data_IF_617692740723
#
_entry.id   IF_617692740723
#
_cell.length_a   1.000
_cell.length_b   1.000
_cell.length_c   1.000
_cell.angle_alpha   90.00
_cell.angle_beta   90.00
_cell.angle_gamma   90.00
#
_symmetry.space_group_name_H-M   'P 1'
#
loop_
_entity.id
_entity.type
_entity.pdbx_description
1 polymer ?
#
# COMPACT_ATOMS: atom_id res chain seq x y z
N UNK A 1 -47.17 10.90 -11.36
CA UNK A 1 -46.33 11.84 -10.81
C UNK A 1 -44.31 11.70 -10.79
N UNK A 2 -43.60 11.26 -11.28
CA UNK A 2 -42.66 10.57 -11.25
C UNK A 2 -41.58 11.95 -10.72
N UNK A 3 -40.94 12.53 -10.01
CA UNK A 3 -40.04 13.61 -9.81
C UNK A 3 -38.71 12.97 -9.88
N UNK A 4 -37.43 13.11 -10.70
CA UNK A 4 -36.88 12.41 -11.02
C UNK A 4 -35.70 13.72 -10.17
N UNK A 5 -35.05 12.78 -8.85
CA UNK A 5 -33.92 13.69 -8.23
C UNK A 5 -32.76 14.00 -9.16
N UNK A 6 -32.34 15.09 -9.34
CA UNK A 6 -30.98 15.31 -10.23
C UNK A 6 -29.97 14.88 -9.36
N UNK A 7 -29.02 14.27 -8.82
CA UNK A 7 -27.79 14.15 -8.23
C UNK A 7 -26.79 14.79 -8.93
N UNK A 8 -26.63 15.92 -8.09
CA UNK A 8 -25.60 16.88 -9.04
C UNK A 8 -24.05 16.54 -7.90
N UNK A 9 -23.06 15.71 -9.03
CA UNK A 9 -21.80 15.03 -8.56
C UNK A 9 -21.07 16.60 -8.43
N UNK A 10 -20.62 16.93 -7.28
CA UNK A 10 -19.86 17.82 -6.56
C UNK A 10 -18.14 17.24 -7.09
N UNK A 11 -17.92 17.32 -7.99
CA UNK A 11 -15.81 17.22 -8.35
C UNK A 11 -15.37 17.54 -7.16
N UNK A 12 -14.85 17.41 -6.21
CA UNK A 12 -13.78 17.75 -5.21
C UNK A 12 -12.69 17.75 -5.74
N UNK A 13 -11.51 18.85 -6.90
CA UNK A 13 -10.51 18.94 -7.47
C UNK A 13 -9.36 19.40 -5.90
N UNK A 14 -8.87 17.72 -5.88
CA UNK A 14 -7.98 17.62 -4.75
C UNK A 14 -6.51 18.01 -5.16
N UNK A 15 -6.16 19.43 -4.99
CA UNK A 15 -4.82 19.84 -5.54
C UNK A 15 -3.38 19.47 -4.54
N UNK A 16 -3.42 18.52 -5.24
CA UNK A 16 -1.69 17.86 -5.11
C UNK A 16 -0.35 18.99 -4.38
N UNK A 17 0.14 18.55 -3.42
CA UNK A 17 0.73 19.36 -3.06
C UNK A 17 2.08 19.43 -3.90
N UNK A 18 3.14 20.55 -4.52
CA UNK A 18 3.86 20.25 -5.71
C UNK A 18 5.19 19.72 -4.60
N UNK A 19 5.64 18.44 -5.75
CA UNK A 19 6.65 17.93 -5.37
C UNK A 19 7.85 18.64 -5.66
N UNK A 20 9.18 18.43 -4.49
CA UNK A 20 9.98 19.74 -4.62
C UNK A 20 11.06 19.04 -5.95
N UNK A 21 11.00 19.66 -7.01
CA UNK A 21 11.80 19.68 -8.25
C UNK A 21 13.58 18.73 -8.12
N UNK A 22 13.49 17.46 -7.76
CA UNK A 22 14.98 16.90 -7.58
C UNK A 22 15.23 17.24 -9.25
N UNK A 23 16.29 17.36 -9.98
CA UNK A 23 16.93 17.56 -11.24
C UNK A 23 16.38 16.02 -11.94
N UNK A 24 16.72 16.97 -13.43
CA UNK A 24 16.67 16.29 -14.94
C UNK A 24 16.76 14.70 -14.75
N UNK A 25 15.99 13.94 -14.69
CA UNK A 25 16.37 12.58 -15.24
C UNK A 25 16.90 12.50 -16.44
N UNK A 26 18.42 11.53 -16.46
CA UNK A 26 19.14 11.20 -17.79
C UNK A 26 18.02 10.49 -18.27
N UNK A 27 18.21 11.12 -19.75
CA UNK A 27 16.68 10.02 -20.75
C UNK A 27 17.32 8.69 -20.84
N UNK A 28 16.19 8.02 -21.13
CA UNK A 28 16.70 6.47 -21.46
C UNK A 28 17.42 5.96 -22.36
N UNK A 29 18.89 6.13 -22.20
CA UNK A 29 19.95 5.69 -22.90
C UNK A 29 19.59 3.85 -22.54
N UNK A 30 20.01 3.15 -23.50
CA UNK A 30 20.16 1.45 -22.96
C UNK A 30 22.24 1.23 -22.77
N UNK A 31 22.17 2.15 -21.23
CA UNK A 31 23.35 2.09 -21.11
C UNK A 31 23.71 1.01 -19.81
N UNK A 32 24.33 0.57 -19.60
CA UNK A 32 25.10 -0.53 -18.68
C UNK A 32 24.74 0.16 -17.62
N UNK A 33 24.12 -0.43 -16.43
CA UNK A 33 24.09 0.26 -15.06
C UNK A 33 25.62 0.21 -14.58
N UNK A 34 26.06 1.45 -14.12
CA UNK A 34 27.53 0.96 -13.51
C UNK A 34 27.45 0.19 -12.13
N UNK A 35 28.38 -0.56 -11.76
CA UNK A 35 28.75 -1.31 -10.44
C UNK A 35 28.49 -0.02 -9.80
N UNK A 36 28.55 1.18 -9.40
CA UNK A 36 28.28 1.68 -8.31
C UNK A 36 26.72 2.13 -8.03
N UNK A 37 26.14 2.33 -9.23
CA UNK A 37 24.45 2.98 -10.19
C UNK A 37 23.60 1.67 -9.54
N UNK A 38 24.49 -0.04 -10.13
CA UNK A 38 23.89 -0.52 -9.33
C UNK A 38 23.55 -0.88 -7.85
N UNK A 39 24.34 -0.99 -7.06
CA UNK A 39 24.77 -1.35 -5.65
C UNK A 39 23.91 -0.09 -4.92
N UNK A 40 23.68 1.71 -5.14
CA UNK A 40 22.83 2.37 -5.10
C UNK A 40 21.33 2.04 -5.47
N UNK A 41 21.09 1.35 -6.15
CA UNK A 41 19.76 1.16 -6.65
C UNK A 41 19.03 -0.45 -5.79
N UNK A 42 20.10 -0.96 -5.53
CA UNK A 42 19.92 -2.17 -4.97
C UNK A 42 19.63 -1.93 -3.53
N UNK A 43 20.25 -0.99 -2.71
CA UNK A 43 20.24 -0.59 -1.41
C UNK A 43 18.63 0.08 -1.20
N UNK A 44 18.31 0.91 -2.65
CA UNK A 44 16.90 1.77 -2.64
C UNK A 44 16.22 0.64 -2.52
N UNK A 45 16.27 -0.38 -3.33
CA UNK A 45 14.97 -1.25 -4.01
C UNK A 45 15.00 -2.32 -2.38
N UNK A 46 15.78 -2.70 -1.16
CA UNK A 46 16.04 -3.26 -0.11
C UNK A 46 15.28 -2.51 0.56
N UNK A 47 15.19 -0.72 1.02
CA UNK A 47 14.44 -0.40 1.44
C UNK A 47 13.31 -0.09 1.18
N UNK A 48 12.92 0.31 0.02
CA UNK A 48 11.21 -0.09 -0.29
C UNK A 48 10.41 -1.18 -0.13
N UNK A 49 11.24 -2.31 -0.34
CA UNK A 49 10.83 -3.37 -0.24
C UNK A 49 10.27 -3.30 1.79
N UNK A 50 11.45 -3.16 2.11
CA UNK A 50 11.23 -3.17 3.95
C UNK A 50 9.92 -2.07 4.39
N UNK A 51 10.00 -0.72 3.78
CA UNK A 51 8.79 -0.05 3.72
C UNK A 51 7.66 -0.26 3.47
N UNK A 52 6.95 -1.26 2.14
CA UNK A 52 6.64 -1.71 2.04
C UNK A 52 5.73 -3.47 2.94
N UNK A 53 6.56 -3.62 3.48
CA UNK A 53 6.95 -4.53 4.94
C UNK A 53 5.85 -4.08 5.91
N UNK A 54 6.08 -2.77 6.61
CA UNK A 54 5.77 -1.72 7.04
C UNK A 54 4.48 -1.81 6.93
N UNK A 55 4.10 -1.07 5.69
CA UNK A 55 2.83 -1.18 5.30
C UNK A 55 1.63 -1.84 5.42
N UNK A 56 2.47 -3.14 4.89
CA UNK A 56 1.51 -4.33 5.16
C UNK A 56 1.00 -4.65 6.45
N UNK A 57 2.28 -4.50 7.63
CA UNK A 57 2.19 -4.69 8.91
C UNK A 57 0.64 -3.59 9.19
N UNK A 58 0.82 -2.19 8.72
CA UNK A 58 -0.60 -1.09 9.35
C UNK A 58 -1.26 -1.61 8.44
N UNK A 59 -1.75 -2.56 7.13
CA UNK A 59 -2.29 -2.69 6.53
C UNK A 59 -3.63 -4.01 7.55
N UNK A 60 -2.89 -4.78 7.76
CA UNK A 60 -3.26 -6.01 8.72
C UNK A 60 -3.59 -5.44 10.71
N UNK A 61 -2.86 -4.80 11.15
CA UNK A 61 -3.03 -4.30 12.84
C UNK A 61 -3.38 -2.84 12.89
N UNK A 62 -3.02 -2.46 11.96
CA UNK A 62 -2.93 -0.53 12.19
C UNK A 62 -1.49 -0.09 12.79
N UNK A 63 -1.49 1.29 13.14
CA UNK A 63 -0.80 1.86 13.73
C UNK A 63 -0.99 1.73 15.56
N UNK A 64 0.11 1.08 15.91
CA UNK A 64 0.19 1.16 17.36
C UNK A 64 0.96 2.76 17.37
N UNK A 65 0.63 4.04 17.19
CA UNK A 65 1.06 5.25 17.74
C UNK A 65 2.20 5.22 18.46
N UNK A 66 3.10 5.73 18.59
CA UNK A 66 4.23 6.02 19.82
C UNK A 66 3.51 7.09 20.61
N UNK A 67 3.16 6.91 21.73
CA UNK A 67 2.63 7.81 23.07
C UNK A 67 3.18 8.38 23.33
N UNK A 68 4.46 9.40 22.22
CA UNK A 68 5.21 10.64 22.87
C UNK A 68 5.01 11.57 21.76
N UNK A 69 4.01 11.80 20.99
CA UNK A 69 3.92 13.15 19.91
C UNK A 69 2.15 13.66 20.30
N UNK A 70 1.98 14.46 21.20
CA UNK A 70 0.87 15.32 21.33
C UNK A 70 0.19 14.91 22.54
N UNK A 71 0.43 15.26 23.56
CA UNK A 71 -0.49 14.61 24.88
C UNK A 71 -1.59 15.33 25.55
N UNK A 72 -2.23 16.13 24.25
CA UNK A 72 -3.37 16.88 24.60
C UNK A 72 -4.74 16.67 23.42
N UNK A 73 -4.71 15.49 22.33
CA UNK A 73 -6.00 15.38 22.14
C UNK A 73 -6.56 13.91 22.76
N UNK A 74 -7.60 13.62 22.74
CA UNK A 74 -8.33 12.57 23.49
C UNK A 74 -7.82 11.14 22.95
N UNK A 75 -7.31 10.26 23.47
CA UNK A 75 -6.68 8.97 22.82
C UNK A 75 -7.51 7.96 22.44
N UNK A 76 -8.50 8.32 21.68
CA UNK A 76 -8.47 7.24 20.74
C UNK A 76 -7.59 6.61 19.75
N UNK A 77 -6.98 5.43 20.02
CA UNK A 77 -6.67 4.67 19.78
C UNK A 77 -7.07 4.48 18.31
N UNK A 78 -7.06 4.81 17.19
CA UNK A 78 -8.03 4.78 16.01
C UNK A 78 -6.81 3.73 15.19
N UNK A 79 -6.73 2.80 15.49
CA UNK A 79 -6.24 1.91 14.55
C UNK A 79 -6.71 1.89 13.13
N UNK A 80 -6.49 1.97 12.14
CA UNK A 80 -7.55 1.69 10.98
C UNK A 80 -6.36 0.47 10.09
N UNK A 81 -7.05 -0.54 10.35
CA UNK A 81 -6.68 -1.80 9.98
C UNK A 81 -7.88 -2.51 9.58
N UNK A 82 -7.49 -3.82 8.57
CA UNK A 82 -8.40 -4.86 8.00
C UNK A 82 -9.09 -4.98 9.47
N UNK A 83 -8.62 -5.91 10.27
CA UNK A 83 -8.52 -5.96 11.95
C UNK A 83 -9.44 -5.18 12.62
N UNK A 84 -9.24 -3.75 12.65
CA UNK A 84 -10.21 -2.83 12.68
C UNK A 84 -11.58 -2.96 12.05
N UNK A 85 -11.61 -3.03 10.63
CA UNK A 85 -12.47 -3.11 10.01
C UNK A 85 -13.59 -4.14 9.78
N UNK A 86 -12.96 -5.23 10.27
CA UNK A 86 -13.59 -6.10 10.96
C UNK A 86 -14.53 -6.56 11.99
N UNK A 87 -14.30 -5.32 13.25
CA UNK A 87 -15.00 -5.06 14.21
C UNK A 87 -15.75 -4.42 14.63
N UNK A 88 -15.72 -3.05 13.20
CA UNK A 88 -16.28 -1.93 12.51
C UNK A 88 -17.85 -2.09 11.91
N UNK A 89 -18.21 -3.63 11.01
CA UNK A 89 -19.38 -4.28 10.44
C UNK A 89 -19.99 -3.96 11.34
N UNK A 90 -21.29 -3.23 10.56
CA UNK A 90 -22.55 -2.64 11.18
C UNK A 90 -22.30 -1.46 12.00
N UNK A 91 -21.46 -0.46 12.36
CA UNK A 91 -21.01 0.12 12.63
C UNK A 91 -20.97 1.69 12.18
N UNK A 92 -21.40 2.74 12.45
CA UNK A 92 -20.97 4.02 11.61
C UNK A 92 -19.59 4.16 11.35
N UNK A 93 -18.63 4.15 12.44
CA UNK A 93 -17.40 3.97 12.11
C UNK A 93 -17.01 3.10 10.90
N UNK A 94 -17.26 2.06 10.38
CA UNK A 94 -17.09 1.47 9.11
C UNK A 94 -16.41 2.19 7.87
N UNK A 95 -17.14 2.90 7.51
CA UNK A 95 -16.90 4.39 6.35
C UNK A 95 -16.00 4.58 6.58
N UNK A 96 -15.64 5.22 7.60
CA UNK A 96 -14.17 6.07 7.55
C UNK A 96 -13.00 4.88 7.69
N UNK A 97 -13.15 3.72 8.75
CA UNK A 97 -12.11 3.04 8.18
C UNK A 97 -11.78 2.18 7.00
N UNK A 98 -12.81 2.18 6.48
CA UNK A 98 -12.58 1.65 5.28
C UNK A 98 -11.71 2.42 3.86
N UNK A 99 -12.12 3.84 4.28
CA UNK A 99 -11.50 4.86 3.88
C UNK A 99 -9.61 4.94 4.09
N UNK A 100 -9.72 4.49 5.51
CA UNK A 100 -8.11 4.92 5.67
C UNK A 100 -7.69 3.64 5.45
N UNK A 101 -8.30 2.43 5.09
CA UNK A 101 -7.72 1.34 5.04
C UNK A 101 -7.42 1.36 3.45
N UNK A 102 -8.15 1.73 3.05
CA UNK A 102 -7.59 2.30 1.18
C UNK A 102 -6.56 3.21 0.64
N UNK A 103 -6.45 4.66 1.85
CA UNK A 103 -5.25 5.00 1.54
C UNK A 103 -4.19 4.49 2.16
N UNK A 104 -4.18 3.52 3.00
CA UNK A 104 -2.96 2.84 3.16
C UNK A 104 -2.50 1.74 2.40
N UNK A 105 -3.60 0.85 1.67
CA UNK A 105 -3.29 0.14 0.56
C UNK A 105 -2.72 1.08 -0.94
N UNK A 106 -3.32 2.52 -1.01
CA UNK A 106 -2.55 2.88 -1.92
C UNK A 106 -1.16 3.33 -2.02
N UNK A 107 -1.16 3.84 -0.78
CA UNK A 107 0.57 4.06 -0.25
C UNK A 107 1.38 2.97 -0.67
N UNK A 108 0.84 1.80 -0.05
CA UNK A 108 1.51 0.25 -0.78
C UNK A 108 2.08 -0.22 -2.05
N UNK A 109 1.05 0.23 -2.54
CA UNK A 109 1.26 0.44 -4.73
C UNK A 109 1.95 1.31 -5.55
N UNK A 110 2.14 2.77 -4.37
CA UNK A 110 3.04 3.26 -5.12
C UNK A 110 4.38 3.44 -4.63
N UNK A 111 5.14 2.61 -3.49
CA UNK A 111 6.11 2.54 -2.96
C UNK A 111 6.80 0.78 -3.79
N UNK A 112 5.23 0.42 -4.13
CA UNK A 112 5.78 -1.09 -4.88
C UNK A 112 6.28 -0.84 -6.55
N UNK A 113 5.61 0.04 -6.88
CA UNK A 113 5.75 0.33 -8.39
C UNK A 113 7.03 0.85 -8.85
N UNK A 114 7.65 1.59 -7.48
CA UNK A 114 9.34 2.18 -7.44
C UNK A 114 9.93 0.95 -7.39
N UNK A 115 9.64 -0.26 -6.50
CA UNK A 115 10.55 -1.38 -6.12
C UNK A 115 10.59 -1.86 -7.69
N UNK A 116 9.23 -2.13 -7.97
CA UNK A 116 9.16 -2.82 -9.50
C UNK A 116 10.25 -2.26 -10.49
N UNK A 117 10.62 -0.74 -10.57
CA UNK A 117 11.01 -0.54 -11.88
C UNK A 117 12.64 -0.88 -11.40
N UNK A 118 12.84 -0.12 -9.85
CA UNK A 118 14.33 -0.69 -9.36
C UNK A 118 14.69 -2.06 -9.64
N UNK A 119 13.66 -2.80 -9.63
CA UNK A 119 14.29 -4.11 -9.83
C UNK A 119 14.90 -4.59 -10.98
N UNK A 120 13.96 -3.92 -12.24
CA UNK A 120 13.81 -4.49 -13.17
C UNK A 120 15.08 -3.52 -13.69
N UNK A 121 15.46 -2.60 -13.27
CA UNK A 121 16.96 -1.16 -14.20
C UNK A 121 18.00 -2.60 -13.36
N UNK A 122 17.81 -3.12 -12.51
CA UNK A 122 19.33 -3.67 -11.90
C UNK A 122 19.13 -5.32 -11.98
N UNK A 123 17.86 -6.32 -12.86
CA UNK A 123 17.84 -7.33 -13.10
C UNK A 123 18.12 -8.39 -11.63
N UNK A 124 17.31 -7.74 -11.10
CA UNK A 124 17.14 -8.27 -9.54
C UNK A 124 16.09 -9.35 -9.64
N UNK A 125 16.89 -10.74 -8.98
CA UNK A 125 16.19 -11.59 -8.80
C UNK A 125 14.58 -11.47 -7.81
N UNK A 126 14.57 -10.31 -7.31
CA UNK A 126 13.13 -9.86 -6.67
C UNK A 126 12.07 -9.61 -7.71
N UNK A 127 12.29 -9.37 -8.86
CA UNK A 127 11.56 -8.62 -9.87
C UNK A 127 9.84 -9.32 -10.42
N UNK A 128 10.65 -10.95 -9.96
CA UNK A 128 9.37 -11.73 -10.34
C UNK A 128 8.44 -11.69 -9.34
N UNK A 129 8.71 -11.44 -8.20
CA UNK A 129 7.91 -11.84 -6.72
C UNK A 129 7.25 -10.61 -6.57
N UNK A 130 7.97 -8.94 -7.00
CA UNK A 130 7.12 -8.03 -6.87
C UNK A 130 6.01 -7.68 -7.67
N UNK A 131 6.09 -8.60 -8.63
CA UNK A 131 5.15 -8.40 -9.97
C UNK A 131 3.72 -9.16 -9.46
N UNK A 132 3.98 -10.09 -9.21
CA UNK A 132 2.77 -10.90 -8.04
C UNK A 132 2.65 -10.18 -6.81
N UNK A 133 3.09 -9.88 -5.63
CA UNK A 133 2.32 -9.18 -4.69
C UNK A 133 1.22 -7.76 -5.69
N UNK A 134 2.04 -7.37 -6.47
CA UNK A 134 1.80 -6.00 -7.27
C UNK A 134 0.18 -6.58 -7.69
N UNK A 135 0.09 -7.73 -8.30
CA UNK A 135 -1.24 -7.95 -8.72
C UNK A 135 -2.04 -8.40 -7.57
N UNK A 136 -1.59 -8.86 -6.50
CA UNK A 136 -2.70 -9.02 -5.63
C UNK A 136 -2.53 -7.85 -4.37
N UNK A 137 -2.40 -7.02 -4.67
CA UNK A 137 -2.64 -5.69 -4.05
C UNK A 137 -3.84 -4.90 -4.51
N UNK A 138 -3.41 -5.28 -6.02
CA UNK A 138 -4.91 -4.48 -6.91
C UNK A 138 -5.93 -4.99 -6.60
N UNK A 139 -6.29 -6.65 -6.36
CA UNK A 139 -6.77 -7.29 -5.54
C UNK A 139 -7.62 -7.07 -4.32
N UNK A 140 -6.87 -7.22 -3.94
CA UNK A 140 -7.20 -6.30 -1.93
C UNK A 140 -7.81 -5.54 -2.07
N UNK A 141 -7.28 -4.55 -2.71
CA UNK A 141 -7.68 -3.19 -2.96
C UNK A 141 -9.39 -2.94 -3.20
N UNK A 142 -9.64 -3.94 -4.96
CA UNK A 142 -10.88 -4.16 -4.89
C UNK A 142 -12.06 -4.61 -4.31
N UNK A 143 -11.43 -5.64 -3.59
CA UNK A 143 -12.45 -6.51 -2.56
C UNK A 143 -12.47 -5.22 -0.92
N UNK A 144 -11.71 -4.46 -0.66
CA UNK A 144 -12.09 -3.39 0.55
C UNK A 144 -13.21 -2.53 0.19
N UNK A 145 -12.96 -2.32 -1.45
CA UNK A 145 -13.84 -0.63 -2.10
C UNK A 145 -15.35 -1.83 -2.17
N UNK A 146 -15.28 -3.03 -2.41
CA UNK A 146 -16.48 -3.86 -2.53
C UNK A 146 -17.12 -3.84 -1.29
N UNK A 147 -16.94 -3.50 -0.10
CA UNK A 147 -17.27 -4.22 1.47
C UNK A 147 -18.24 -3.24 1.60
N UNK A 148 -19.52 -3.51 2.20
CA UNK A 148 -21.07 -2.91 2.12
C UNK A 148 -21.38 -2.42 3.42
N UNK A 149 -20.15 -2.83 4.70
CA UNK A 149 -20.35 -2.58 6.75
C UNK A 149 -21.03 -3.73 7.19
N UNK A 150 -21.74 -4.35 6.31
CA UNK A 150 -22.26 -5.61 6.59
C UNK A 150 -22.17 -6.98 7.04
N UNK A 151 -22.49 -7.58 8.30
CA UNK A 151 -21.48 -9.19 8.11
C UNK A 151 -21.98 -10.14 7.15
N UNK A 152 -23.33 -9.57 6.99
CA UNK A 152 -24.26 -11.06 5.65
C UNK A 152 -22.84 -11.04 4.79
N UNK A 153 -22.70 -9.48 4.44
CA UNK A 153 -22.04 -9.68 2.77
C UNK A 153 -20.62 -9.82 3.20
N UNK A 154 -20.05 -8.72 3.92
CA UNK A 154 -18.01 -8.75 4.46
C UNK A 154 -17.55 -10.02 5.10
N UNK A 155 -18.02 -10.59 5.94
CA UNK A 155 -17.39 -11.28 6.73
C UNK A 155 -16.31 -12.51 5.93
N UNK A 156 -16.97 -13.23 5.16
CA UNK A 156 -15.86 -13.77 4.49
C UNK A 156 -14.78 -13.13 3.79
N UNK A 157 -15.38 -12.15 2.62
CA UNK A 157 -14.42 -11.36 2.23
C UNK A 157 -13.06 -10.54 2.79
N UNK A 158 -13.76 -9.77 4.16
CA UNK A 158 -12.64 -10.07 5.37
C UNK A 158 -11.59 -10.42 5.93
N UNK A 159 -12.05 -11.83 5.65
CA UNK A 159 -11.42 -13.01 5.92
C UNK A 159 -10.16 -13.26 5.37
N UNK A 160 -10.93 -13.28 4.00
CA UNK A 160 -10.00 -13.55 2.84
C UNK A 160 -8.76 -12.56 2.79
N UNK A 161 -8.76 -11.16 2.66
CA UNK A 161 -8.43 -9.93 2.86
C UNK A 161 -7.04 -10.10 4.03
N UNK A 162 -7.38 -10.77 4.92
CA UNK A 162 -6.47 -10.88 6.09
C UNK A 162 -5.46 -11.99 5.83
N UNK A 163 -5.76 -13.63 4.98
CA UNK A 163 -5.27 -14.12 4.51
C UNK A 163 -4.20 -13.33 3.57
N UNK A 164 -4.61 -13.20 2.59
CA UNK A 164 -3.98 -12.13 1.03
C UNK A 164 -3.02 -11.64 1.93
N UNK A 165 -3.09 -10.53 2.68
CA UNK A 165 -2.10 -9.49 3.29
C UNK A 165 -0.76 -10.21 3.89
N UNK A 166 -1.14 -11.20 4.45
CA UNK A 166 -0.49 -12.51 5.02
C UNK A 166 0.24 -13.04 4.40
N UNK A 167 0.24 -13.62 3.40
CA UNK A 167 1.10 -14.11 2.55
C UNK A 167 1.82 -13.26 1.29
N UNK A 168 0.96 -12.23 1.39
CA UNK A 168 2.09 -10.95 0.13
C UNK A 168 2.74 -10.83 1.45
N UNK A 169 2.70 -11.06 2.38
CA UNK A 169 3.97 -10.36 3.79
C UNK A 169 5.14 -11.48 3.57
N UNK A 170 4.87 -12.59 3.36
CA UNK A 170 5.80 -13.88 3.05
C UNK A 170 6.45 -13.60 2.02
N UNK A 171 5.60 -13.80 0.97
CA UNK A 171 6.27 -13.21 -0.91
C UNK A 171 7.19 -11.86 -0.50
N UNK A 172 6.81 -10.63 0.13
CA UNK A 172 7.42 -9.65 0.13
C UNK A 172 8.99 -9.74 1.41
N UNK A 173 8.88 -10.89 2.14
CA UNK A 173 10.45 -11.13 3.40
C UNK A 173 10.95 -12.03 2.29
N UNK A 174 10.51 -12.88 0.88
CA UNK A 174 11.31 -13.34 -0.09
C UNK A 174 11.67 -12.54 -0.95
N UNK A 175 11.34 -11.46 -1.76
CA UNK A 175 11.41 -10.66 -2.16
C UNK A 175 12.89 -9.64 -1.47
N UNK A 176 12.65 -9.33 -0.30
CA UNK A 176 13.41 -9.06 0.33
C UNK A 176 15.24 -9.85 0.32
N UNK A 177 14.55 -11.00 0.85
CA UNK A 177 16.33 -11.61 0.33
C UNK A 177 16.85 -11.46 -1.26
N UNK A 178 15.79 -11.80 -2.00
CA UNK A 178 16.02 -11.98 -3.55
C UNK A 178 16.75 -10.71 -3.58
N UNK A 179 16.51 -9.74 -3.40
CA UNK A 179 16.65 -8.22 -3.40
C UNK A 179 18.22 -7.95 -3.10
N UNK A 180 18.47 -8.45 -1.67
CA UNK A 180 19.56 -8.16 -0.87
C UNK A 180 20.90 -9.06 -1.74
N UNK A 181 20.27 -10.40 -2.51
CA UNK A 181 21.19 -11.48 -3.14
C UNK A 181 21.60 -10.56 -4.53
N UNK A 182 20.94 -9.75 -4.83
CA UNK A 182 21.32 -8.83 -6.61
C UNK A 182 22.64 -8.91 -6.14
N UNK A 183 23.27 -9.07 -7.48
CA UNK A 183 24.93 -8.98 -7.20
C UNK A 183 24.91 -7.81 -8.48
N UNK A 184 25.94 -6.68 -7.80
CA UNK A 184 26.48 -5.56 -9.05
C UNK A 184 28.11 -5.95 -9.30
#
# INVERSE_FOLDING_TARGET
MKTFAILALIAVAIAAPAAPSCGSAPAAGNGTVTSAGCTAARAQLVDGIKANLDIQAQELKGYARPRNLLSSLPTTNLSFSIETLQKQVGTAGFNATQTSVLAIQQKGIDIRAKNQKLAKEINSPAAAGLDIVAGAQVKEMTQVTGLKGTAATDDATLKTLVQEVQDGTKQNEKNLADAKSTKC
#
